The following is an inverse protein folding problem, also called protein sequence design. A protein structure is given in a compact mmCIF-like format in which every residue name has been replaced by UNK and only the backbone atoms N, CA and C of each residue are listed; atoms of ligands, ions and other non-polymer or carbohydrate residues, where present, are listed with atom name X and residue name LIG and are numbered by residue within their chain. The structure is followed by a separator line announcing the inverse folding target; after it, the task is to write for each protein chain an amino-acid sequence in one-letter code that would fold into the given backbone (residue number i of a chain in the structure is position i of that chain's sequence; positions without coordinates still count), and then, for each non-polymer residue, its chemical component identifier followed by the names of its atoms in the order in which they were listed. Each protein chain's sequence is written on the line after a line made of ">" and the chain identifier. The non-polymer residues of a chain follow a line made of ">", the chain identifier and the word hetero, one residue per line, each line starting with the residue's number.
data_IF_671937989513
#
_entry.id   IF_671937989513
#
_cell.length_a   1.000
_cell.length_b   1.000
_cell.length_c   1.000
_cell.angle_alpha   90.00
_cell.angle_beta   90.00
_cell.angle_gamma   90.00
#
_symmetry.space_group_name_H-M   'P 1'
#
loop_
_entity.id
_entity.type
_entity.pdbx_description
1 polymer ?
#
# COMPACT_ATOMS: atom_id res chain seq x y z
N UNK A 1 11.73 3.50 -11.44
CA UNK A 1 11.63 2.88 -9.71
C UNK A 1 13.15 2.39 -9.89
N UNK A 2 13.56 2.56 -8.71
CA UNK A 2 15.10 3.00 -8.16
C UNK A 2 15.85 1.63 -8.15
N UNK A 3 16.91 1.33 -9.20
CA UNK A 3 17.56 -0.34 -8.75
C UNK A 3 18.28 -0.64 -7.11
N UNK A 4 18.23 0.50 -6.42
CA UNK A 4 18.60 0.48 -5.05
C UNK A 4 17.46 -0.05 -3.97
N UNK A 5 16.50 0.25 -4.76
CA UNK A 5 14.72 -0.64 -3.79
C UNK A 5 15.04 -1.91 -4.12
N UNK A 6 14.90 -2.63 -5.52
CA UNK A 6 15.33 -3.44 -6.22
C UNK A 6 16.30 -4.00 -5.19
N UNK A 7 17.54 -3.66 -5.41
CA UNK A 7 18.41 -4.64 -4.42
C UNK A 7 18.55 -4.63 -2.98
N UNK A 8 17.80 -4.00 -2.30
CA UNK A 8 17.21 -3.71 -0.91
C UNK A 8 15.78 -4.49 -0.40
N UNK A 9 15.50 -4.78 -1.95
CA UNK A 9 13.86 -5.80 -1.32
C UNK A 9 14.48 -7.28 -1.83
N UNK A 10 15.48 -6.96 -2.35
CA UNK A 10 15.50 -9.36 -2.66
C UNK A 10 14.56 -9.63 -2.85
N UNK A 11 14.46 -10.90 -2.53
CA UNK A 11 13.28 -11.66 -2.99
C UNK A 11 11.66 -11.33 -3.11
N UNK A 12 11.88 -9.96 -2.04
CA UNK A 12 10.12 -9.52 -2.04
C UNK A 12 10.18 -8.26 -2.77
N UNK A 13 10.91 -8.20 -3.59
CA UNK A 13 11.00 -7.15 -4.70
C UNK A 13 10.00 -7.44 -5.97
N UNK A 14 9.83 -8.62 -6.17
CA UNK A 14 8.85 -9.47 -6.74
C UNK A 14 7.46 -8.99 -6.34
N UNK A 15 7.03 -9.48 -5.09
CA UNK A 15 5.99 -9.24 -4.83
C UNK A 15 5.62 -7.69 -4.70
N UNK A 16 6.35 -6.77 -4.22
CA UNK A 16 6.09 -5.21 -4.05
C UNK A 16 6.24 -5.22 -5.63
N UNK A 17 6.71 -5.45 -6.50
CA UNK A 17 6.70 -5.02 -8.00
C UNK A 17 5.04 -5.00 -8.64
N UNK A 18 5.15 -6.41 -8.22
CA UNK A 18 3.62 -6.95 -8.57
C UNK A 18 2.11 -5.92 -7.89
N UNK A 19 2.28 -5.84 -6.94
CA UNK A 19 1.86 -5.00 -6.18
C UNK A 19 1.70 -3.59 -6.42
N UNK A 20 2.76 -2.86 -6.80
CA UNK A 20 3.00 -1.50 -7.28
C UNK A 20 2.15 -1.59 -8.34
N UNK A 21 3.31 -1.89 -9.89
CA UNK A 21 2.15 -2.27 -10.95
C UNK A 21 0.74 -2.33 -10.46
N UNK A 22 0.20 -3.29 -9.80
CA UNK A 22 -1.30 -3.77 -9.66
C UNK A 22 -1.82 -1.74 -9.04
N UNK A 23 -1.28 -1.30 -8.02
CA UNK A 23 -2.10 -0.54 -7.63
C UNK A 23 -2.40 0.88 -8.32
N UNK A 24 -1.09 1.02 -9.12
CA UNK A 24 -0.98 2.10 -10.02
C UNK A 24 -2.13 1.60 -11.73
N UNK A 25 -2.56 0.61 -11.72
CA UNK A 25 -3.14 0.11 -12.98
C UNK A 25 -4.68 0.45 -12.43
N UNK A 26 -5.16 1.14 -11.54
CA UNK A 26 -6.49 0.67 -10.78
C UNK A 26 -6.77 2.13 -11.19
N UNK A 27 -5.99 3.21 -10.89
CA UNK A 27 -6.56 4.68 -11.62
C UNK A 27 -5.49 5.47 -12.23
N UNK A 28 -5.38 6.02 -13.38
CA UNK A 28 -4.63 6.77 -14.39
C UNK A 28 -4.20 8.19 -13.08
N UNK A 29 -4.80 8.58 -12.09
CA UNK A 29 -4.58 9.70 -11.37
C UNK A 29 -3.86 8.91 -10.16
N UNK A 30 -3.65 7.79 -9.80
CA UNK A 30 -2.62 7.56 -8.52
C UNK A 30 -1.33 8.22 -8.46
N UNK A 31 -1.15 8.81 -7.69
CA UNK A 31 0.34 9.53 -7.51
C UNK A 31 1.06 8.32 -6.46
N UNK A 32 2.32 7.50 -6.36
CA UNK A 32 2.93 7.58 -5.41
C UNK A 32 4.07 7.99 -5.09
N UNK A 33 4.43 8.06 -3.62
CA UNK A 33 6.08 8.41 -3.37
C UNK A 33 6.23 7.66 -2.54
N UNK A 34 7.54 7.35 -2.93
CA UNK A 34 8.74 6.30 -2.07
C UNK A 34 9.31 7.45 -1.12
N UNK A 35 9.40 6.89 0.26
CA UNK A 35 10.57 7.19 1.39
C UNK A 35 11.32 5.66 2.04
N UNK A 36 12.00 5.86 2.83
CA UNK A 36 12.83 5.29 3.55
C UNK A 36 12.60 4.00 3.77
N UNK A 37 11.34 3.77 4.19
CA UNK A 37 10.60 2.77 4.62
C UNK A 37 9.12 2.61 4.32
N UNK A 38 8.95 3.29 3.73
CA UNK A 38 7.40 3.00 2.92
C UNK A 38 7.31 3.60 1.17
N UNK A 39 6.38 3.29 0.48
CA UNK A 39 5.82 3.31 -0.34
C UNK A 39 4.18 4.07 -0.07
N UNK A 40 3.76 5.37 -0.16
CA UNK A 40 2.56 5.73 -0.09
C UNK A 40 1.61 5.99 -1.53
N UNK A 41 0.55 5.39 -1.65
CA UNK A 41 -0.67 5.61 -2.87
C UNK A 41 -1.51 7.07 -2.42
N UNK A 42 -1.46 7.65 -3.21
CA UNK A 42 -2.50 8.85 -3.11
C UNK A 42 -3.28 8.80 -4.54
N UNK A 43 -4.64 9.53 -4.05
CA UNK A 43 -5.33 10.02 -4.47
C UNK A 43 -5.73 11.98 -4.46
N UNK A 44 -5.10 12.40 -5.35
CA UNK A 44 -5.28 13.82 -4.26
C UNK A 44 -4.48 13.95 -3.36
N UNK A 45 -4.81 14.47 -2.37
CA UNK A 45 -5.01 14.92 -0.71
C UNK A 45 -4.98 13.62 0.08
N UNK A 46 -5.45 12.64 -0.61
CA UNK A 46 -5.93 11.33 -0.03
C UNK A 46 -5.02 9.95 -0.18
N UNK A 47 -5.05 9.55 1.10
CA UNK A 47 -3.95 8.26 1.12
C UNK A 47 -4.66 7.06 0.87
N UNK A 48 -4.69 6.39 0.10
CA UNK A 48 -5.59 4.92 -0.50
C UNK A 48 -4.60 4.00 -0.02
N UNK A 49 -3.36 3.62 0.07
CA UNK A 49 -2.47 2.88 0.80
C UNK A 49 -1.15 3.06 0.43
N UNK A 50 -0.33 2.32 2.06
CA UNK A 50 0.67 2.53 1.85
C UNK A 50 1.39 1.33 2.66
N UNK A 51 2.50 0.89 1.89
CA UNK A 51 3.32 -0.45 1.36
C UNK A 51 4.06 0.01 2.35
N UNK A 52 4.50 -0.82 3.74
CA UNK A 52 5.44 -1.02 4.62
C UNK A 52 6.44 -1.61 4.40
N UNK A 53 7.95 -1.41 4.40
CA UNK A 53 9.20 -2.47 4.93
C UNK A 53 9.64 -2.43 5.76
N UNK A 54 9.05 -3.96 6.42
CA UNK A 54 9.34 -3.82 7.92
C UNK A 54 10.23 -4.85 8.27
N UNK A 55 11.17 -4.22 9.08
CA UNK A 55 13.20 -5.03 8.92
C UNK A 55 13.64 -4.27 8.29
N UNK A 56 14.91 -4.95 8.31
CA UNK A 56 16.16 -4.40 7.97
C UNK A 56 15.75 -5.40 6.46
N UNK A 57 15.87 -3.81 5.29
CA UNK A 57 16.43 -3.87 4.40
C UNK A 57 17.20 -5.25 3.13
N UNK A 58 17.29 -6.02 3.60
CA UNK A 58 18.46 -6.99 3.34
C UNK A 58 18.50 -8.81 3.41
N UNK A 59 17.48 -9.12 4.27
CA UNK A 59 16.84 -10.47 4.50
C UNK A 59 15.44 -11.04 5.11
N UNK A 60 15.26 -9.93 6.36
CA UNK A 60 13.97 -10.24 7.14
C UNK A 60 12.77 -9.36 6.68
N UNK A 61 12.91 -8.64 5.51
CA UNK A 61 11.90 -7.58 4.94
C UNK A 61 10.92 -8.13 4.94
N UNK A 62 9.91 -7.93 5.60
CA UNK A 62 8.09 -8.00 5.40
C UNK A 62 7.70 -6.71 4.48
N UNK A 63 6.55 -7.37 4.03
CA UNK A 63 5.44 -6.18 3.34
C UNK A 63 4.18 -6.27 4.00
N UNK A 64 4.40 -5.35 4.46
CA UNK A 64 2.65 -5.04 5.02
C UNK A 64 1.82 -3.77 4.21
N UNK A 65 0.42 -3.95 4.00
CA UNK A 65 -0.10 -3.07 3.26
C UNK A 65 -0.82 -2.40 4.33
N UNK A 66 -0.90 -1.24 4.62
CA UNK A 66 -1.70 -0.56 5.43
C UNK A 66 -2.54 0.45 5.04
N UNK A 67 -3.92 0.44 5.59
CA UNK A 67 -4.93 1.07 4.86
C UNK A 67 -5.34 2.06 6.23
N UNK A 68 -6.10 3.68 6.36
CA UNK A 68 -6.83 3.84 6.86
C UNK A 68 -7.96 3.75 7.35
N UNK A 69 -8.78 2.81 7.53
CA UNK A 69 -10.22 2.35 7.69
C UNK A 69 -10.95 3.20 8.81
N UNK A 70 -12.24 3.67 8.89
CA UNK A 70 -12.75 4.54 10.41
C UNK A 70 -13.50 3.52 11.18
N UNK A 71 -13.40 2.40 10.99
CA UNK A 71 -13.50 1.42 12.01
C UNK A 71 -12.80 0.27 11.63
N UNK A 72 -13.31 -1.13 12.64
CA UNK A 72 -12.23 -2.17 12.66
C UNK A 72 -12.81 -2.92 11.27
N UNK A 73 -12.08 -3.44 10.60
CA UNK A 73 -12.32 -4.04 9.26
C UNK A 73 -12.92 -5.51 9.89
N UNK A 74 -14.07 -5.90 9.05
CA UNK A 74 -14.89 -7.34 9.45
C UNK A 74 -13.55 -8.72 9.24
N UNK A 75 -12.59 -8.90 8.83
CA UNK A 75 -11.34 -9.60 8.11
C UNK A 75 -10.56 -9.80 8.99
N UNK A 76 -10.22 -10.77 9.44
CA UNK A 76 -9.20 -11.67 10.07
C UNK A 76 -7.93 -11.30 10.21
N UNK A 77 -7.64 -11.36 8.61
CA UNK A 77 -6.30 -11.13 7.96
C UNK A 77 -5.81 -9.74 8.41
N UNK A 78 -6.85 -8.25 8.53
CA UNK A 78 -5.94 -7.33 9.40
C UNK A 78 -5.35 -7.18 10.58
N UNK A 79 -4.12 -6.81 10.98
CA UNK A 79 -3.56 -6.56 11.97
C UNK A 79 -3.43 -5.03 12.28
N UNK A 80 -3.41 -4.74 13.65
CA UNK A 80 -3.16 -3.59 14.09
C UNK A 80 -1.89 -3.12 13.31
N UNK A 81 -1.74 -2.03 12.88
CA UNK A 81 -0.77 -1.02 11.53
C UNK A 81 -0.15 0.01 12.73
N UNK A 82 -0.41 0.21 14.08
CA UNK A 82 0.62 1.05 14.38
C UNK A 82 1.90 1.15 14.53
N UNK A 83 2.74 -0.11 14.65
CA UNK A 83 4.32 -0.27 14.35
C UNK A 83 4.65 0.44 13.24
N UNK A 84 3.84 1.03 12.30
CA UNK A 84 4.06 1.37 11.32
C UNK A 84 4.59 3.10 11.00
N UNK A 85 3.81 3.52 12.38
CA UNK A 85 4.14 4.76 12.38
C UNK A 85 3.72 5.50 11.20
N UNK A 86 2.72 5.57 10.98
CA UNK A 86 2.07 5.93 9.54
C UNK A 86 0.86 7.33 9.69
N UNK A 87 0.63 8.30 10.05
CA UNK A 87 -0.71 9.05 10.34
C UNK A 87 -1.58 8.14 9.44
N UNK A 88 -2.98 7.99 10.70
CA UNK A 88 -4.01 7.63 9.74
C UNK A 88 -3.87 6.04 9.86
N UNK A 89 -3.16 5.70 9.33
CA UNK A 89 -2.82 4.34 8.95
C UNK A 89 -3.39 3.01 10.71
N UNK A 90 -4.75 2.31 10.60
CA UNK A 90 -4.47 1.92 11.48
C UNK A 90 -4.63 0.28 11.35
N UNK A 91 -4.94 -0.24 10.35
CA UNK A 91 -4.84 -1.47 10.09
C UNK A 91 -4.33 -1.76 8.77
N UNK A 92 -3.28 -2.94 8.84
CA UNK A 92 -2.33 -3.31 7.58
C UNK A 92 -2.47 -5.03 7.18
N UNK A 93 -2.50 -5.30 6.17
CA UNK A 93 -2.47 -6.92 5.46
C UNK A 93 -0.89 -7.29 5.53
N UNK A 94 -0.38 -8.36 5.86
CA UNK A 94 1.25 -8.79 5.35
C UNK A 94 0.80 -10.10 4.43
N UNK A 95 2.10 -8.80 3.43
CA UNK A 95 2.33 -10.00 1.90
C UNK A 95 3.53 -10.99 2.25
N UNK A 96 3.27 -12.09 2.16
CA UNK A 96 4.73 -13.35 2.17
C UNK A 96 4.80 -13.56 0.78
N UNK A 97 3.98 -13.83 -0.30
CA UNK A 97 4.26 -13.77 -1.64
C UNK A 97 3.24 -13.12 -2.49
N UNK A 98 3.38 -13.16 -3.74
CA UNK A 98 2.39 -12.78 -4.49
C UNK A 98 1.28 -13.34 -4.65
N UNK A 99 0.64 -14.51 -4.07
CA UNK A 99 -0.62 -15.11 -4.20
C UNK A 99 -1.41 -14.38 -3.17
N UNK A 100 -1.00 -13.85 -2.17
CA UNK A 100 -1.29 -12.48 -1.13
C UNK A 100 -2.06 -11.51 -1.29
N UNK A 101 -1.55 -10.80 -2.88
CA UNK A 101 -1.89 -10.22 -3.48
C UNK A 101 -3.84 -10.73 -4.05
N UNK A 102 -4.71 -10.73 -3.22
CA UNK A 102 -5.99 -11.78 -3.70
C UNK A 102 -7.11 -10.61 -4.35
N UNK A 103 -7.80 -11.54 -4.60
CA UNK A 103 -9.62 -10.55 -4.95
C UNK A 103 -9.90 -9.54 -4.17
N UNK A 104 -9.64 -10.16 -2.73
CA UNK A 104 -10.23 -9.28 -1.58
C UNK A 104 -9.34 -8.08 -1.30
N UNK A 105 -8.01 -8.08 -1.32
CA UNK A 105 -7.11 -7.08 -0.94
C UNK A 105 -7.48 -6.01 -2.50
N UNK A 106 -7.53 -6.68 -3.41
CA UNK A 106 -7.50 -5.91 -4.61
C UNK A 106 -9.26 -4.79 -4.58
N UNK A 107 -10.56 -5.91 -3.73
CA UNK A 107 -11.37 -5.14 -3.30
C UNK A 107 -11.68 -4.08 -2.35
N UNK A 108 -10.75 -4.20 -1.43
CA UNK A 108 -10.35 -3.07 -0.22
C UNK A 108 -9.67 -1.85 -0.56
N UNK A 109 -8.34 -2.43 -2.06
CA UNK A 109 -7.72 -1.06 -2.32
C UNK A 109 -8.92 -0.11 -3.50
N UNK A 110 -9.89 -1.04 -4.12
CA UNK A 110 -10.81 -0.65 -5.10
C UNK A 110 -11.78 0.36 -4.10
N UNK A 111 -12.44 -0.54 -3.04
CA UNK A 111 -13.09 0.84 -2.29
C UNK A 111 -12.30 2.08 -1.54
N UNK A 112 -10.95 1.84 -1.10
CA UNK A 112 -10.70 3.10 -0.89
C UNK A 112 -10.67 4.06 -1.83
N UNK A 113 -10.39 3.48 -2.91
CA UNK A 113 -10.30 4.65 -4.11
C UNK A 113 -11.97 5.19 -4.54
N UNK A 114 -12.56 4.31 -4.13
CA UNK A 114 -14.04 4.87 -4.59
C UNK A 114 -14.16 5.81 -3.16
N UNK A 115 -14.15 5.58 -2.29
CA UNK A 115 -14.54 6.82 -1.20
C UNK A 115 -13.54 7.39 -0.82
N UNK A 116 -12.29 7.61 -1.55
CA UNK A 116 -11.57 9.19 -1.69
C UNK A 116 -11.23 9.60 -3.03
N UNK A 117 -12.72 9.74 -4.11
CA UNK A 117 -12.40 10.17 -4.72
C UNK A 117 -11.41 11.63 -5.44
N UNK A 118 -10.79 11.26 -6.13
CA UNK A 118 -10.30 12.98 -6.61
C UNK A 118 -10.93 13.40 -6.93
N UNK A 119 -11.26 14.87 -6.21
CA UNK A 119 -12.01 16.52 -6.33
C UNK A 119 -11.13 16.65 -7.30
N UNK A 120 -11.40 16.53 -8.62
CA UNK A 120 -11.32 17.47 -10.02
C UNK A 120 -12.04 18.91 -9.30
N UNK A 121 -11.16 19.40 -9.50
CA UNK A 121 -11.31 21.18 -9.41
C UNK A 121 -11.65 21.15 -10.67
N UNK A 122 -12.97 21.05 -10.55
CA UNK A 122 -13.69 22.03 -11.27
C UNK A 122 -13.76 23.43 -11.28
N UNK A 123 -12.20 23.88 -11.96
CA UNK A 123 -12.29 25.35 -12.17
C UNK A 123 -12.81 25.81 -13.08
N UNK A 124 -14.29 26.38 -12.72
CA UNK A 124 -15.20 27.03 -14.15
C UNK A 124 -14.18 27.82 -14.69
#
# INVERSE_FOLDING_TARGET
>A
MNNDLKAKLGDKWLVFNKLHQFILSLSPEMECRLCTVYVRYMLGNNIIAVVYFRGKFVSSCQLDVGFAFKGKPKNHSFINAKYMNYPNINYSIKLKNSNDITKKLTDIIKSMIILNPSKKSYAK
#
